data_IF_969557383045
#
_entry.id   IF_969557383045
#
_cell.length_a   1.000
_cell.length_b   1.000
_cell.length_c   1.000
_cell.angle_alpha   90.00
_cell.angle_beta   90.00
_cell.angle_gamma   90.00
#
_symmetry.space_group_name_H-M   'P 1'
#
loop_
_entity.id
_entity.type
_entity.pdbx_description
1 polymer ?
#
# COMPACT_ATOMS: atom_id res chain seq x y z
N UNK A 1 48.49 16.24 -38.22
CA UNK A 1 48.71 15.44 -39.73
C UNK A 1 47.52 14.43 -39.55
N UNK A 2 46.70 14.48 -40.93
CA UNK A 2 45.58 13.46 -40.94
C UNK A 2 44.16 13.46 -40.64
N UNK A 3 43.56 14.27 -41.26
CA UNK A 3 42.06 14.15 -41.27
C UNK A 3 41.77 12.99 -42.08
N UNK A 4 40.87 12.16 -41.94
CA UNK A 4 39.40 11.60 -42.44
C UNK A 4 38.43 12.07 -41.96
N UNK A 5 37.78 12.15 -43.04
CA UNK A 5 36.11 13.03 -43.96
C UNK A 5 35.85 11.12 -44.14
N UNK A 6 34.56 11.14 -43.33
CA UNK A 6 32.89 10.62 -44.45
C UNK A 6 32.09 10.96 -43.34
N UNK A 7 31.04 11.94 -43.97
CA UNK A 7 30.70 11.55 -45.25
C UNK A 7 28.97 11.08 -45.13
N UNK A 8 27.69 11.72 -45.22
CA UNK A 8 26.32 11.61 -44.51
C UNK A 8 25.53 10.51 -45.16
N UNK A 9 24.20 10.36 -44.41
CA UNK A 9 23.29 10.01 -45.56
C UNK A 9 22.35 10.68 -44.69
N UNK A 10 21.38 11.91 -45.41
CA UNK A 10 19.97 11.63 -44.80
C UNK A 10 18.94 10.70 -45.03
N UNK A 11 18.06 10.45 -44.32
CA UNK A 11 16.90 9.16 -44.61
C UNK A 11 15.66 10.53 -44.11
N UNK A 12 15.13 11.20 -45.09
CA UNK A 12 14.04 11.95 -44.99
C UNK A 12 12.50 10.48 -44.98
N UNK A 13 12.24 10.27 -43.93
CA UNK A 13 11.19 9.06 -43.55
C UNK A 13 9.37 10.17 -44.11
N UNK A 14 8.90 10.60 -45.07
CA UNK A 14 7.52 11.05 -44.70
C UNK A 14 6.59 9.87 -44.66
N UNK A 15 6.37 10.11 -43.57
CA UNK A 15 5.35 8.94 -43.15
C UNK A 15 3.75 9.87 -42.54
N UNK A 16 2.52 10.13 -44.04
CA UNK A 16 1.65 10.35 -43.78
C UNK A 16 0.94 9.09 -43.25
N UNK A 17 0.85 8.65 -42.18
CA UNK A 17 -0.08 7.81 -41.25
C UNK A 17 -1.59 8.32 -40.78
N UNK A 18 -2.83 8.22 -41.38
CA UNK A 18 -4.08 8.47 -40.73
C UNK A 18 -4.20 7.62 -39.85
N UNK A 19 -4.15 7.57 -38.22
CA UNK A 19 -4.51 7.40 -37.15
C UNK A 19 -5.85 7.37 -37.15
N UNK A 20 -6.89 6.54 -37.52
CA UNK A 20 -8.13 6.11 -37.21
C UNK A 20 -8.25 6.33 -35.61
N UNK A 21 -9.64 6.90 -35.25
CA UNK A 21 -10.02 6.93 -33.53
C UNK A 21 -9.85 5.35 -32.98
N UNK A 22 -9.40 4.77 -32.34
CA UNK A 22 -9.02 3.89 -31.30
C UNK A 22 -9.30 4.81 -30.17
N UNK A 23 -10.82 5.43 -29.26
CA UNK A 23 -11.04 5.39 -28.18
C UNK A 23 -10.90 4.18 -27.82
N UNK A 24 -9.82 3.05 -27.35
CA UNK A 24 -9.85 2.40 -26.42
C UNK A 24 -10.59 3.18 -25.22
N UNK A 25 -12.00 1.58 -25.13
CA UNK A 25 -12.68 1.56 -23.49
C UNK A 25 -11.37 2.25 -22.34
N UNK A 26 -11.72 3.10 -21.88
CA UNK A 26 -10.58 3.51 -20.99
C UNK A 26 -10.86 2.38 -19.90
N UNK A 27 -9.13 2.20 -19.72
CA UNK A 27 -9.41 1.42 -18.49
C UNK A 27 -9.54 2.09 -17.29
N UNK A 28 -10.28 1.70 -16.83
CA UNK A 28 -10.40 2.17 -15.53
C UNK A 28 -9.49 1.12 -14.81
N UNK A 29 -8.13 1.73 -14.76
CA UNK A 29 -7.25 0.99 -13.71
C UNK A 29 -8.72 1.67 -12.29
N UNK A 30 -8.83 0.18 -11.82
CA UNK A 30 -9.33 0.60 -10.42
C UNK A 30 -8.68 1.20 -9.56
N UNK A 31 -8.85 2.38 -8.88
CA UNK A 31 -7.61 3.04 -8.07
C UNK A 31 -7.96 1.99 -6.87
N UNK A 32 -6.65 1.67 -7.01
CA UNK A 32 -6.18 0.73 -5.86
C UNK A 32 -6.40 2.07 -4.47
N UNK A 33 -7.76 2.17 -3.95
CA UNK A 33 -7.18 3.51 -2.53
C UNK A 33 -6.44 2.63 -2.00
N UNK A 34 -5.10 3.51 -1.54
CA UNK A 34 -4.19 3.37 -0.37
C UNK A 34 -4.71 3.89 0.61
N UNK A 35 -5.23 2.94 1.63
CA UNK A 35 -5.80 3.42 2.63
C UNK A 35 -4.22 3.33 4.21
N UNK A 36 -4.94 4.69 5.00
CA UNK A 36 -4.10 4.94 5.63
C UNK A 36 -4.59 4.55 7.19
N UNK A 37 -3.84 4.00 8.25
CA UNK A 37 -4.25 3.78 9.49
C UNK A 37 -3.27 4.41 10.25
N UNK A 38 -3.57 5.21 11.09
CA UNK A 38 -2.92 5.59 12.07
C UNK A 38 -3.17 4.98 13.49
N UNK A 39 -2.09 4.45 14.13
CA UNK A 39 -1.68 3.85 15.26
C UNK A 39 -1.27 4.69 15.98
N UNK A 40 -1.92 4.72 16.90
CA UNK A 40 -0.77 5.91 18.32
C UNK A 40 -0.59 5.27 19.50
N UNK A 41 0.71 4.77 19.89
CA UNK A 41 1.10 4.50 20.76
C UNK A 41 1.54 6.06 22.45
N UNK A 42 0.96 5.60 23.26
CA UNK A 42 1.24 6.43 24.30
C UNK A 42 1.95 5.50 25.62
N UNK A 43 1.93 6.00 26.71
CA UNK A 43 2.76 5.56 28.07
C UNK A 43 2.64 4.09 28.44
N UNK A 44 0.90 4.01 28.22
CA UNK A 44 0.01 2.85 28.64
C UNK A 44 -0.64 1.79 27.62
N UNK A 45 0.34 2.19 26.58
CA UNK A 45 0.21 0.90 25.39
C UNK A 45 -0.47 1.82 23.96
N UNK A 46 -0.75 1.11 22.88
CA UNK A 46 -1.75 1.62 22.17
C UNK A 46 -3.32 2.64 22.48
N UNK A 47 -3.38 3.61 21.63
CA UNK A 47 -4.58 4.42 21.85
C UNK A 47 -5.96 3.92 21.58
N UNK A 48 -5.91 3.01 20.71
CA UNK A 48 -6.73 2.53 20.17
C UNK A 48 -6.63 0.76 20.13
N UNK A 49 -7.45 -0.33 20.66
CA UNK A 49 -6.83 -1.34 21.12
C UNK A 49 -7.56 -2.37 20.05
N UNK A 50 -8.40 -2.06 19.16
CA UNK A 50 -9.30 -2.74 17.90
C UNK A 50 -9.37 -1.79 16.29
N UNK A 51 -9.06 -2.24 15.38
CA UNK A 51 -9.71 -1.44 14.31
C UNK A 51 -9.96 -2.20 13.26
N UNK A 52 -11.36 -1.91 12.69
CA UNK A 52 -11.82 -3.14 11.66
C UNK A 52 -11.66 -2.63 10.18
N UNK A 53 -11.11 -2.71 9.16
CA UNK A 53 -10.33 -2.61 8.27
C UNK A 53 -10.69 -3.14 6.99
N UNK A 54 -11.14 -2.97 5.26
CA UNK A 54 -11.04 -3.71 4.55
C UNK A 54 -10.05 -4.20 3.97
N UNK A 55 -9.75 -5.22 2.91
CA UNK A 55 -8.66 -6.32 2.87
C UNK A 55 -7.86 -5.50 1.21
N UNK A 56 -6.75 -5.38 1.19
CA UNK A 56 -6.31 -4.36 0.17
C UNK A 56 -5.02 -3.76 0.80
N UNK A 57 -4.63 -2.96 0.28
CA UNK A 57 -3.31 -2.05 0.71
C UNK A 57 -3.29 -1.25 1.40
N UNK A 58 -2.90 -1.18 2.73
CA UNK A 58 -3.17 -0.46 3.75
C UNK A 58 -1.59 0.27 4.49
N UNK A 59 -1.45 1.44 4.64
CA UNK A 59 -0.65 2.05 4.94
C UNK A 59 -0.87 2.52 6.21
N UNK A 60 0.27 1.43 7.41
CA UNK A 60 0.18 1.60 8.68
C UNK A 60 1.12 2.76 9.74
N UNK A 61 0.57 3.54 9.79
CA UNK A 61 1.15 5.14 10.69
C UNK A 61 1.20 4.52 12.13
N UNK A 62 2.23 4.28 12.04
CA UNK A 62 2.51 4.26 14.52
C UNK A 62 3.47 5.37 14.54
N UNK A 63 2.82 6.27 15.31
CA UNK A 63 3.66 6.92 16.08
C UNK A 63 3.82 7.19 17.72
N UNK A 64 4.76 7.70 18.45
CA UNK A 64 4.65 7.26 19.61
C UNK A 64 5.76 8.73 20.12
N UNK A 65 5.13 8.79 21.59
CA UNK A 65 5.90 9.64 22.17
C UNK A 65 7.04 9.16 23.42
N UNK A 66 6.57 8.33 23.27
CA UNK A 66 7.78 7.35 24.41
C UNK A 66 9.05 7.79 24.19
N UNK A 67 10.30 7.63 25.50
CA UNK A 67 11.39 8.51 25.67
C UNK A 67 12.36 7.35 25.15
N UNK A 68 11.94 6.05 24.78
CA UNK A 68 12.89 5.12 24.51
C UNK A 68 13.02 4.35 23.27
N UNK A 69 13.75 3.89 22.79
CA UNK A 69 13.54 3.28 21.20
C UNK A 69 12.94 2.06 21.88
N UNK A 70 11.78 1.40 20.51
CA UNK A 70 11.12 0.24 20.70
C UNK A 70 10.87 -0.29 19.17
N UNK A 71 10.86 -1.75 19.17
CA UNK A 71 10.34 -2.69 17.90
C UNK A 71 9.53 -3.04 17.86
N UNK A 72 8.52 -2.34 16.65
CA UNK A 72 7.06 -2.60 16.48
C UNK A 72 7.21 -3.87 15.43
N UNK A 73 5.82 -4.61 15.91
CA UNK A 73 6.07 -6.47 15.35
C UNK A 73 4.90 -6.23 14.64
N UNK A 74 4.76 -6.41 13.57
CA UNK A 74 2.82 -7.18 12.46
C UNK A 74 3.19 -8.28 12.42
N UNK A 75 2.19 -9.01 12.70
CA UNK A 75 2.22 -10.44 13.19
C UNK A 75 0.63 -10.79 12.68
N UNK A 76 0.72 -11.94 11.30
CA UNK A 76 -1.03 -12.46 11.58
C UNK A 76 -1.42 -13.16 12.93
N UNK A 77 -2.71 -13.19 13.38
CA UNK A 77 -2.52 -13.99 14.45
C UNK A 77 -2.90 -15.36 14.73
N UNK A 78 -1.75 -15.90 15.17
CA UNK A 78 -1.35 -17.45 15.48
C UNK A 78 -0.31 -17.76 14.27
N UNK A 79 -0.12 -16.57 13.49
CA UNK A 79 0.39 -16.55 12.43
C UNK A 79 2.22 -16.21 12.13
N UNK A 80 3.28 -16.32 11.18
CA UNK A 80 4.29 -15.56 11.33
C UNK A 80 4.35 -14.14 11.17
N UNK A 81 5.18 -13.37 11.56
CA UNK A 81 6.32 -12.36 11.45
C UNK A 81 5.91 -11.36 10.59
N UNK A 82 4.93 -10.83 9.83
CA UNK A 82 4.71 -10.14 8.20
C UNK A 82 6.18 -9.27 8.29
N UNK A 83 6.16 -8.07 9.47
CA UNK A 83 7.07 -6.97 8.98
C UNK A 83 7.65 -7.10 10.75
N UNK A 84 8.89 -6.14 10.77
CA UNK A 84 9.52 -6.07 12.30
C UNK A 84 10.22 -4.96 11.50
N UNK A 85 10.45 -3.65 12.60
CA UNK A 85 10.81 -2.37 12.38
C UNK A 85 11.37 -2.09 14.08
N UNK A 86 12.73 -1.74 13.87
CA UNK A 86 13.28 -0.73 15.16
C UNK A 86 12.66 0.36 14.69
N UNK A 87 12.24 1.39 15.77
CA UNK A 87 11.72 2.67 15.91
C UNK A 87 12.54 3.57 17.36
N UNK A 88 13.52 4.44 16.08
CA UNK A 88 14.47 5.32 17.21
C UNK A 88 13.62 6.20 17.76
N UNK A 89 14.03 6.91 18.92
CA UNK A 89 13.24 7.95 19.13
C UNK A 89 13.90 9.54 18.67
N UNK A 90 14.70 9.33 17.99
CA UNK A 90 14.70 10.25 16.76
C UNK A 90 13.91 10.37 16.02
N UNK A 91 12.98 9.32 15.45
CA UNK A 91 12.33 9.10 14.49
C UNK A 91 11.25 7.70 15.21
N UNK A 92 10.08 9.63 15.85
CA UNK A 92 9.30 8.21 16.61
C UNK A 92 7.93 7.95 15.71
N UNK A 93 7.93 7.67 14.35
CA UNK A 93 7.53 7.01 13.24
C UNK A 93 7.61 5.83 12.74
N UNK A 94 6.40 4.85 13.05
CA UNK A 94 6.68 3.50 11.77
C UNK A 94 5.85 3.92 10.70
N UNK A 95 6.18 3.83 9.25
CA UNK A 95 5.40 4.23 8.25
C UNK A 95 5.62 2.77 6.98
N UNK A 96 4.65 1.98 7.28
CA UNK A 96 4.54 1.11 6.16
C UNK A 96 3.29 0.63 5.51
N UNK A 97 3.60 0.17 3.98
CA UNK A 97 2.40 -0.19 3.26
C UNK A 97 2.48 -1.57 3.13
N UNK A 98 1.23 -2.21 3.37
CA UNK A 98 1.24 -3.84 3.74
C UNK A 98 -0.24 -4.42 2.51
N UNK A 99 -0.22 -5.04 2.26
CA UNK A 99 -0.98 -5.96 1.50
C UNK A 99 -1.67 -6.84 2.38
N UNK A 100 -3.31 -6.40 2.98
CA UNK A 100 -3.96 -7.09 3.75
C UNK A 100 -4.82 -8.35 2.95
N UNK A 101 -4.67 -9.65 3.57
CA UNK A 101 -5.28 -10.51 3.65
C UNK A 101 -6.76 -10.93 4.88
N UNK A 102 -8.07 -11.10 3.92
CA UNK A 102 -8.72 -11.26 5.05
C UNK A 102 -8.56 -11.83 6.23
N UNK A 103 -8.75 -11.35 7.78
CA UNK A 103 -8.41 -12.67 9.12
C UNK A 103 -7.87 -11.32 9.83
N UNK A 104 -7.60 -11.61 11.04
CA UNK A 104 -7.37 -10.83 11.99
C UNK A 104 -5.12 -10.68 12.20
N UNK A 105 -5.34 -9.85 12.53
CA UNK A 105 -3.42 -9.42 12.63
C UNK A 105 -3.30 -8.44 14.04
N UNK A 106 -2.22 -8.38 14.57
CA UNK A 106 -2.13 -7.88 15.64
C UNK A 106 -0.67 -7.12 15.45
N UNK A 107 -0.36 -5.51 15.55
CA UNK A 107 0.46 -4.95 15.80
C UNK A 107 0.94 -4.83 17.53
N UNK A 108 2.33 -4.94 17.62
CA UNK A 108 2.69 -4.96 18.81
C UNK A 108 4.36 -4.47 19.38
N UNK A 109 4.27 -3.92 20.22
CA UNK A 109 5.68 -3.55 21.15
C UNK A 109 6.50 -5.06 21.58
N UNK A 110 7.48 -5.46 20.80
CA UNK A 110 8.07 -6.59 21.03
C UNK A 110 8.71 -6.62 22.66
N UNK A 111 9.14 -5.01 23.14
CA UNK A 111 9.66 -5.25 25.06
C UNK A 111 8.40 -5.31 25.46
N UNK A 112 6.98 -5.08 25.31
CA UNK A 112 6.11 -4.95 26.07
C UNK A 112 4.61 -5.53 24.90
N UNK A 113 4.48 -6.61 24.85
CA UNK A 113 3.74 -7.69 23.91
C UNK A 113 2.40 -7.27 24.43
N UNK A 114 1.94 -7.07 25.84
CA UNK A 114 0.69 -6.58 26.03
C UNK A 114 0.37 -5.17 25.65
N UNK A 115 0.68 -4.53 25.34
CA UNK A 115 1.02 -3.15 24.15
C UNK A 115 0.28 -3.81 22.90
N UNK A 116 -0.67 -3.71 22.40
CA UNK A 116 -0.97 -4.59 21.15
C UNK A 116 -1.91 -3.90 20.71
N UNK A 117 -2.55 -3.41 19.33
CA UNK A 117 -3.83 -3.36 18.70
C UNK A 117 -3.88 -4.79 17.70
N UNK A 118 -5.24 -4.77 17.63
CA UNK A 118 -5.69 -5.82 16.94
C UNK A 118 -6.38 -5.35 15.64
N UNK A 119 -6.10 -5.69 14.43
CA UNK A 119 -7.09 -5.24 13.10
C UNK A 119 -7.44 -6.66 12.76
N UNK A 120 -8.58 -6.27 13.00
CA UNK A 120 -9.58 -7.19 11.91
C UNK A 120 -10.29 -6.91 10.58
N UNK A 121 -9.14 -7.32 9.65
CA UNK A 121 -9.37 -7.39 8.06
C UNK A 121 -10.58 -8.25 7.68
N UNK A 122 -11.82 -7.38 7.08
CA UNK A 122 -12.78 -8.16 6.44
C UNK A 122 -12.64 -8.20 4.78
N UNK A 123 -13.16 -9.20 4.18
CA UNK A 123 -13.32 -8.98 3.03
C UNK A 123 -13.67 -7.67 2.04
N UNK A 124 -12.89 -7.09 0.91
CA UNK A 124 -13.35 -6.10 0.02
C UNK A 124 -14.78 -6.48 -0.52
N UNK A 125 -16.18 -6.12 0.12
CA UNK A 125 -17.01 -6.45 -0.40
C UNK A 125 -17.87 -5.32 -1.96
N UNK A 126 -17.24 -6.31 -2.89
CA UNK A 126 -17.40 -5.54 -4.23
C UNK A 126 -18.47 -4.69 -4.71
N UNK A 127 -17.88 -3.57 -4.97
CA UNK A 127 -19.00 -2.92 -5.88
C UNK A 127 -19.94 -3.60 -6.85
N UNK A 128 -21.41 -3.27 -7.05
CA UNK A 128 -22.01 -3.94 -7.48
C UNK A 128 -21.80 -4.46 -9.54
N UNK A 129 -21.44 -5.43 -9.41
CA UNK A 129 -20.74 -5.38 -11.10
C UNK A 129 -21.89 -4.35 -11.96
N UNK A 130 -21.84 -3.30 -12.25
CA UNK A 130 -22.44 -2.74 -13.31
C UNK A 130 -22.29 -3.48 -14.73
N UNK A 131 -23.12 -4.93 -14.67
CA UNK A 131 -23.60 -5.49 -16.31
C UNK A 131 -24.26 -6.45 -16.17
N UNK A 132 -25.32 -6.28 -15.38
CA UNK A 132 -26.67 -7.45 -15.55
C UNK A 132 -28.08 -6.37 -15.59
N UNK A 133 -28.20 -5.55 -16.82
CA UNK A 133 -29.46 -4.88 -17.07
C UNK A 133 -29.32 -5.00 -18.49
N UNK A 134 -28.99 -5.75 -19.55
CA UNK A 134 -29.86 -5.45 -20.91
C UNK A 134 -29.90 -7.26 -21.43
N UNK A 135 -30.36 -7.97 -20.73
CA UNK A 135 -31.40 -9.14 -21.41
C UNK A 135 -32.60 -9.18 -21.40
N UNK A 136 -33.43 -8.57 -20.62
CA UNK A 136 -35.01 -8.54 -21.14
C UNK A 136 -35.65 -7.06 -21.32
N UNK A 137 -35.43 -7.27 -23.08
CA UNK A 137 -36.37 -6.63 -23.82
C UNK A 137 -36.47 -8.24 -24.90
#
# INVERSE_FOLDING_TARGET
>A
MKLKMAIAVLMTGIGLGASAMAQGPGTDVGRTQERTLLLVLTGNGFAQKEFTIAAGVTRILVRHRLPVDLTLRLNREAGPVLREAAVKVANRRWNEAVLFSPGRYRVEVAEAPEWHCVLTVVARTGQPEAGEEERRR
#
